data_IF_485012352060
#
_entry.id   IF_485012352060
#
_cell.length_a   1.000
_cell.length_b   1.000
_cell.length_c   1.000
_cell.angle_alpha   90.00
_cell.angle_beta   90.00
_cell.angle_gamma   90.00
#
_symmetry.space_group_name_H-M   'P 1'
#
loop_
_entity.id
_entity.type
_entity.pdbx_description
1 polymer ?
#
# COMPACT_ATOMS: atom_id res chain seq x y z
N UNK A 1 -28.99 -10.45 -6.41
CA UNK A 1 -27.82 -9.63 -7.56
C UNK A 1 -27.67 -8.86 -6.74
N UNK A 2 -26.16 -8.02 -6.22
CA UNK A 2 -25.72 -7.37 -6.37
C UNK A 2 -24.71 -6.87 -7.66
N UNK A 3 -25.62 -5.53 -8.20
CA UNK A 3 -25.44 -5.01 -9.32
C UNK A 3 -24.04 -4.50 -9.31
N UNK A 4 -22.99 -4.33 -9.98
CA UNK A 4 -21.55 -3.74 -10.06
C UNK A 4 -22.57 -2.29 -10.41
N UNK A 5 -21.42 -1.49 -9.77
CA UNK A 5 -21.39 -0.16 -10.11
C UNK A 5 -20.58 0.41 -11.67
N UNK A 6 -20.98 0.63 -12.64
CA UNK A 6 -20.43 1.07 -14.13
C UNK A 6 -20.22 2.33 -14.00
N UNK A 7 -18.84 2.87 -13.31
CA UNK A 7 -18.50 4.17 -13.40
C UNK A 7 -17.13 4.42 -14.10
N UNK A 8 -16.97 3.91 -15.18
CA UNK A 8 -15.57 4.00 -15.73
C UNK A 8 -15.48 5.24 -16.92
N UNK A 9 -14.64 6.17 -16.51
CA UNK A 9 -14.58 7.19 -17.25
C UNK A 9 -14.79 8.38 -16.66
N UNK A 10 -15.76 8.13 -15.74
CA UNK A 10 -16.44 9.28 -14.88
C UNK A 10 -15.93 9.98 -14.08
N UNK A 11 -16.43 11.53 -14.32
CA UNK A 11 -15.58 12.58 -13.79
C UNK A 11 -16.20 12.56 -12.20
N UNK A 12 -15.68 11.90 -10.92
CA UNK A 12 -16.01 11.88 -9.79
C UNK A 12 -14.96 12.72 -8.96
N UNK A 13 -13.77 13.94 -9.69
CA UNK A 13 -13.76 14.73 -8.77
C UNK A 13 -14.15 15.36 -7.71
N UNK A 14 -13.94 15.71 -6.27
CA UNK A 14 -14.00 16.60 -5.57
C UNK A 14 -15.56 15.85 -4.85
N UNK A 15 -15.86 14.64 -5.27
CA UNK A 15 -17.19 13.69 -4.91
C UNK A 15 -16.92 13.21 -3.66
N UNK A 16 -17.81 13.64 -3.15
CA UNK A 16 -18.17 12.93 -1.67
C UNK A 16 -18.73 11.37 -2.09
N UNK A 17 -17.69 10.35 -1.65
CA UNK A 17 -17.61 9.22 -1.76
C UNK A 17 -17.66 8.23 -0.49
N UNK A 18 -17.56 8.81 0.55
CA UNK A 18 -17.20 8.51 1.98
C UNK A 18 -18.07 7.20 2.36
N UNK A 19 -17.73 6.09 2.91
CA UNK A 19 -18.62 4.67 3.15
C UNK A 19 -19.03 4.44 2.02
N UNK A 20 -18.84 4.67 0.70
CA UNK A 20 -19.74 4.01 -0.13
C UNK A 20 -19.28 2.75 -0.31
N UNK A 21 -20.53 1.66 -0.85
CA UNK A 21 -19.85 0.51 -1.16
C UNK A 21 -19.71 0.29 -2.84
N UNK A 22 -18.61 0.55 -2.93
CA UNK A 22 -17.87 0.74 -4.46
C UNK A 22 -17.29 -0.59 -5.10
N UNK A 23 -17.68 -1.72 -3.96
CA UNK A 23 -16.82 -3.41 -4.28
C UNK A 23 -17.32 -3.94 -5.45
N UNK A 24 -16.26 -4.22 -6.12
CA UNK A 24 -15.98 -5.08 -7.53
C UNK A 24 -16.69 -3.64 -8.71
N UNK A 25 -16.79 -2.41 -8.36
CA UNK A 25 -16.89 -1.77 -9.27
C UNK A 25 -16.07 -1.24 -10.35
N UNK A 26 -16.57 -0.91 -11.64
CA UNK A 26 -15.91 -0.78 -12.91
C UNK A 26 -15.89 1.28 -12.39
N UNK A 27 -14.27 1.23 -12.17
CA UNK A 27 -13.70 2.65 -12.09
C UNK A 27 -12.76 3.01 -12.73
N UNK A 28 -12.64 1.72 -14.01
CA UNK A 28 -11.26 2.41 -14.73
C UNK A 28 -11.29 3.52 -15.59
N UNK A 29 -10.29 4.09 -15.63
CA UNK A 29 -10.11 5.69 -15.79
C UNK A 29 -10.96 6.69 -15.09
N UNK A 30 -11.44 6.38 -14.36
CA UNK A 30 -12.29 7.50 -13.24
C UNK A 30 -11.44 8.51 -13.04
N UNK A 31 -11.76 9.77 -12.90
CA UNK A 31 -11.50 10.74 -12.61
C UNK A 31 -11.67 10.70 -10.73
N UNK A 32 -11.11 10.38 -9.95
CA UNK A 32 -11.30 10.85 -8.31
C UNK A 32 -10.38 11.76 -8.03
N UNK A 33 -9.53 12.30 -8.47
CA UNK A 33 -8.73 13.82 -7.95
C UNK A 33 -9.82 14.57 -7.03
N UNK A 34 -9.07 14.52 -5.60
CA UNK A 34 -9.62 15.13 -4.59
C UNK A 34 -10.90 14.63 -3.97
N UNK A 35 -11.10 13.38 -4.53
CA UNK A 35 -12.34 12.67 -3.92
C UNK A 35 -12.45 12.29 -2.17
N UNK A 36 -13.11 12.35 -1.34
CA UNK A 36 -13.59 11.61 -0.38
C UNK A 36 -13.93 10.57 -0.29
N UNK A 37 -13.12 9.39 -0.07
CA UNK A 37 -13.50 8.01 -0.62
C UNK A 37 -12.88 7.66 0.74
N UNK A 38 -13.11 8.18 1.90
CA UNK A 38 -12.69 7.83 3.64
C UNK A 38 -13.76 6.19 4.13
N UNK A 39 -13.67 5.29 4.49
CA UNK A 39 -14.28 4.34 4.92
C UNK A 39 -15.06 3.49 3.60
N UNK A 40 -14.22 4.01 2.41
CA UNK A 40 -15.30 3.12 1.30
C UNK A 40 -14.94 1.92 1.36
N UNK A 41 -15.80 1.25 0.36
CA UNK A 41 -15.11 -0.40 0.45
C UNK A 41 -14.95 -0.45 -1.32
N UNK A 42 -13.57 -0.52 -1.76
CA UNK A 42 -13.35 -0.77 -2.86
C UNK A 42 -12.74 -1.84 -3.56
N UNK A 43 -13.19 -2.99 -2.15
CA UNK A 43 -12.69 -4.14 -2.43
C UNK A 43 -13.09 -4.84 -3.83
N UNK A 44 -12.01 -5.47 -4.76
CA UNK A 44 -11.59 -5.94 -6.24
C UNK A 44 -12.76 -5.02 -6.79
N UNK A 45 -12.80 -3.96 -7.01
CA UNK A 45 -12.56 -2.92 -7.69
C UNK A 45 -11.66 -2.91 -8.57
N UNK A 46 -11.84 -2.18 -9.84
CA UNK A 46 -11.39 -2.48 -11.14
C UNK A 46 -11.09 -0.48 -11.27
N UNK A 47 -9.93 0.12 -10.65
CA UNK A 47 -9.66 1.10 -10.82
C UNK A 47 -8.61 1.66 -11.92
N UNK A 48 -8.24 0.87 -12.60
CA UNK A 48 -6.92 1.02 -13.86
C UNK A 48 -7.05 2.28 -14.55
N UNK A 49 -5.78 2.62 -14.69
CA UNK A 49 -5.69 4.19 -15.25
C UNK A 49 -6.40 5.33 -14.52
N UNK A 50 -6.93 5.14 -13.24
CA UNK A 50 -7.58 6.22 -12.47
C UNK A 50 -6.56 6.90 -11.88
N UNK A 51 -7.42 8.18 -11.89
CA UNK A 51 -6.80 8.89 -11.04
C UNK A 51 -7.17 9.17 -9.99
N UNK A 52 -6.30 9.13 -9.08
CA UNK A 52 -6.52 9.14 -7.60
C UNK A 52 -5.66 10.14 -6.69
N UNK A 53 -4.96 11.11 -7.42
CA UNK A 53 -4.19 12.33 -7.02
C UNK A 53 -5.34 12.90 -6.00
N UNK A 54 -4.44 13.27 -4.50
CA UNK A 54 -5.17 13.81 -3.22
C UNK A 54 -6.45 13.21 -3.43
N UNK A 55 -6.86 12.13 -3.16
CA UNK A 55 -8.05 11.64 -2.73
C UNK A 55 -7.84 10.87 -1.51
N UNK A 56 -8.56 11.68 -0.80
CA UNK A 56 -8.91 10.66 1.04
C UNK A 56 -9.19 9.58 0.70
N UNK A 57 -8.16 8.51 0.72
CA UNK A 57 -8.35 7.38 1.14
C UNK A 57 -8.14 6.87 2.57
N UNK A 58 -8.39 6.86 3.77
CA UNK A 58 -8.36 6.78 4.80
C UNK A 58 -9.39 5.74 5.38
N UNK A 59 -8.87 4.67 6.19
CA UNK A 59 -9.76 3.59 6.32
C UNK A 59 -10.56 2.94 5.08
N UNK A 60 -10.26 3.31 3.74
CA UNK A 60 -10.61 2.69 2.69
C UNK A 60 -10.34 1.46 2.30
N UNK A 61 -10.79 0.29 2.41
CA UNK A 61 -10.94 -1.12 1.65
C UNK A 61 -10.17 -1.11 0.29
N UNK A 62 -9.41 -1.11 -0.18
CA UNK A 62 -9.05 -1.41 -1.47
C UNK A 62 -8.36 -3.12 -1.92
N UNK A 63 -8.78 -4.41 -0.98
CA UNK A 63 -8.06 -5.67 -1.06
C UNK A 63 -8.58 -6.05 -2.58
N UNK A 64 -7.74 -6.70 -3.05
CA UNK A 64 -8.03 -6.84 -4.34
C UNK A 64 -8.31 -6.29 -5.52
N UNK A 65 -8.23 -4.52 -5.35
CA UNK A 65 -8.37 -3.82 -6.40
C UNK A 65 -7.25 -3.62 -7.54
N UNK A 66 -7.77 -3.51 -8.63
CA UNK A 66 -6.41 -3.01 -9.47
C UNK A 66 -6.57 -2.09 -9.87
N UNK A 67 -5.26 -1.44 -9.23
CA UNK A 67 -4.52 -0.32 -9.33
C UNK A 67 -3.57 -0.11 -10.33
N UNK A 68 -3.76 -0.90 -11.81
CA UNK A 68 -2.64 -1.08 -12.58
C UNK A 68 -2.63 0.82 -13.06
N UNK A 69 -1.78 1.36 -13.34
CA UNK A 69 -1.46 2.72 -14.14
C UNK A 69 -2.35 3.63 -13.69
N UNK A 70 -2.79 3.60 -12.55
CA UNK A 70 -3.29 4.68 -11.57
C UNK A 70 -2.86 5.21 -11.16
N UNK A 71 -3.02 7.01 -10.96
CA UNK A 71 -1.90 7.83 -10.35
C UNK A 71 -1.85 7.14 -8.57
N UNK A 72 -0.51 6.79 -8.53
CA UNK A 72 -0.37 6.45 -6.99
C UNK A 72 0.88 7.69 -6.76
N UNK A 73 1.17 8.30 -6.66
CA UNK A 73 1.66 9.44 -6.18
C UNK A 73 1.80 9.73 -5.09
N UNK A 74 0.53 10.06 -4.13
CA UNK A 74 0.20 9.69 -2.73
C UNK A 74 0.93 9.12 -2.26
N UNK A 75 0.56 7.80 -2.27
CA UNK A 75 1.12 6.22 -2.06
C UNK A 75 2.57 6.19 -1.85
N UNK A 76 3.49 6.33 -2.95
CA UNK A 76 4.78 6.50 -2.96
C UNK A 76 5.19 7.52 -2.48
N UNK A 77 4.75 8.40 -2.28
CA UNK A 77 5.70 10.18 -1.27
C UNK A 77 5.54 10.02 0.39
N UNK A 78 4.32 9.31 0.91
CA UNK A 78 4.12 9.01 1.80
C UNK A 78 5.12 7.78 2.33
N UNK A 79 5.27 6.48 1.48
CA UNK A 79 6.57 5.32 1.43
C UNK A 79 7.58 5.84 1.81
N UNK A 80 7.89 6.67 1.05
CA UNK A 80 9.51 7.34 0.64
C UNK A 80 9.56 8.16 1.99
N UNK A 81 8.78 8.80 2.75
CA UNK A 81 8.97 9.48 3.80
C UNK A 81 9.02 8.74 5.12
N UNK A 82 8.41 7.77 5.11
CA UNK A 82 8.51 6.24 6.15
C UNK A 82 9.99 5.46 5.97
N UNK A 83 10.18 5.67 4.87
CA UNK A 83 11.71 4.82 4.31
C UNK A 83 12.83 5.91 5.04
N UNK A 84 12.84 7.10 5.00
CA UNK A 84 13.70 7.73 4.59
C UNK A 84 13.68 7.91 6.29
N UNK A 85 12.39 7.96 7.38
CA UNK A 85 12.99 7.60 9.35
C UNK A 85 13.02 6.54 9.61
N UNK A 86 13.26 5.62 9.07
CA UNK A 86 13.84 3.93 8.72
C UNK A 86 14.59 3.49 8.18
N UNK A 87 15.73 4.30 7.64
CA UNK A 87 16.84 3.70 7.37
C UNK A 87 17.29 2.48 7.00
N UNK A 88 17.50 2.13 8.19
CA UNK A 88 18.48 1.35 8.56
C UNK A 88 17.68 -0.25 8.65
N UNK A 89 16.09 -0.06 8.32
CA UNK A 89 15.32 -1.15 8.22
C UNK A 89 15.06 -1.36 6.99
N UNK A 90 15.02 -0.60 6.22
CA UNK A 90 14.68 -0.77 4.73
C UNK A 90 15.37 -1.96 4.26
N UNK A 91 16.49 -2.24 4.01
CA UNK A 91 17.01 -4.04 3.61
C UNK A 91 15.92 -4.58 3.82
N UNK A 92 15.73 -5.28 5.61
CA UNK A 92 15.20 -5.87 5.83
C UNK A 92 13.73 -5.98 5.43
N UNK A 93 12.74 -4.60 5.03
CA UNK A 93 11.78 -4.80 4.46
C UNK A 93 11.41 -4.83 3.04
N UNK A 94 12.50 -4.41 2.72
CA UNK A 94 12.84 -5.30 0.82
C UNK A 94 13.13 -6.93 0.43
N UNK A 95 13.86 -7.50 1.90
CA UNK A 95 14.21 -8.70 2.11
C UNK A 95 12.33 -9.16 2.44
N UNK A 96 11.72 -8.99 3.31
CA UNK A 96 10.50 -9.39 3.43
C UNK A 96 9.39 -9.54 2.32
N UNK A 97 9.53 -8.17 1.56
CA UNK A 97 9.01 -8.06 0.23
C UNK A 97 9.00 -9.35 -0.56
N UNK A 98 10.25 -9.52 -0.62
CA UNK A 98 10.50 -10.72 -1.77
C UNK A 98 10.81 -11.81 -1.47
N UNK A 99 10.71 -12.49 -0.14
CA UNK A 99 10.28 -13.25 0.25
C UNK A 99 8.67 -13.64 0.42
N UNK A 100 7.91 -12.71 0.21
CA UNK A 100 6.77 -12.70 0.51
C UNK A 100 6.34 -12.90 2.08
N UNK A 101 6.76 -12.23 2.97
CA UNK A 101 6.82 -12.43 4.44
C UNK A 101 5.51 -11.07 4.92
N UNK A 102 5.27 -9.73 3.76
CA UNK A 102 4.46 -8.94 4.26
C UNK A 102 3.03 -9.52 4.25
N UNK A 103 2.03 -8.89 5.36
CA UNK A 103 1.20 -9.26 5.47
C UNK A 103 0.84 -7.65 6.08
N UNK A 104 -0.44 -7.13 5.46
CA UNK A 104 -0.71 -5.93 5.86
C UNK A 104 -2.24 -6.13 6.39
N UNK A 105 -2.66 -6.87 6.22
CA UNK A 105 -3.98 -7.15 7.53
C UNK A 105 -3.88 -7.32 8.47
N UNK A 106 -2.64 -7.41 9.39
CA UNK A 106 -2.30 -7.53 10.37
C UNK A 106 -1.43 -6.15 11.11
N UNK A 107 -1.62 -5.54 11.92
CA UNK A 107 -1.34 -4.28 12.52
C UNK A 107 0.16 -5.17 13.81
N UNK A 108 0.09 -6.27 14.38
CA UNK A 108 0.93 -6.78 14.82
C UNK A 108 1.28 -8.33 14.70
N UNK A 109 2.35 -8.62 15.01
CA UNK A 109 2.86 -9.97 14.84
C UNK A 109 4.19 -10.14 13.92
N UNK A 110 4.91 -11.38 13.50
CA UNK A 110 6.18 -11.68 12.73
C UNK A 110 5.89 -11.10 11.31
N UNK A 111 4.49 -11.15 10.75
CA UNK A 111 4.06 -10.55 9.74
C UNK A 111 3.14 -9.19 9.83
N UNK A 112 3.44 -7.74 9.75
CA UNK A 112 2.76 -7.15 9.70
C UNK A 112 2.35 -5.75 8.73
N UNK A 113 1.93 -5.07 8.34
CA UNK A 113 1.99 -3.64 7.73
C UNK A 113 3.52 -3.40 7.54
N UNK A 114 3.71 -2.26 6.89
CA UNK A 114 5.14 -1.16 6.82
C UNK A 114 5.60 -0.46 7.79
N UNK A 115 4.50 -0.63 8.89
CA UNK A 115 5.17 0.66 9.91
C UNK A 115 5.48 -1.15 11.05
N UNK A 116 4.43 -2.17 11.30
CA UNK A 116 4.60 -3.53 11.62
C UNK A 116 6.10 -3.90 11.54
N UNK A 117 6.33 -3.78 10.00
CA UNK A 117 7.56 -5.31 9.54
C UNK A 117 8.45 -4.16 10.29
N UNK A 118 8.69 -2.47 10.15
CA UNK A 118 9.67 -1.98 10.55
C UNK A 118 9.53 -1.83 12.40
N UNK A 119 8.69 -2.15 13.31
CA UNK A 119 8.88 -2.45 14.50
C UNK A 119 9.52 -3.61 14.56
N UNK A 120 9.16 -4.72 14.04
CA UNK A 120 9.94 -5.64 14.52
C UNK A 120 11.36 -5.89 13.85
N UNK A 121 11.55 -5.43 12.60
CA UNK A 121 13.34 -5.33 12.05
C UNK A 121 13.66 -4.51 13.37
N UNK A 122 13.32 -3.49 14.09
CA UNK A 122 14.17 -2.38 15.11
C UNK A 122 14.37 -3.42 16.45
N UNK A 123 13.07 -4.00 16.66
CA UNK A 123 12.96 -4.48 17.60
C UNK A 123 12.20 -3.37 18.49
N UNK A 124 11.47 -2.02 18.33
CA UNK A 124 10.88 -1.33 18.93
C UNK A 124 9.43 -1.56 18.75
N UNK A 125 8.52 -1.53 20.41
CA UNK A 125 7.22 -1.71 20.19
C UNK A 125 6.82 -0.99 18.69
N UNK A 126 5.43 -1.27 18.00
CA UNK A 126 4.92 -1.11 17.51
C UNK A 126 4.33 0.14 18.03
N UNK A 127 3.77 0.43 18.94
CA UNK A 127 3.09 1.53 19.86
C UNK A 127 3.92 2.80 20.00
N UNK A 128 5.05 2.76 19.95
CA UNK A 128 6.43 3.65 19.92
C UNK A 128 7.14 4.47 18.25
N UNK A 129 6.15 3.71 17.37
CA UNK A 129 5.81 3.97 16.14
C UNK A 129 4.45 5.05 15.59
N UNK A 130 5.14 6.19 15.10
CA UNK A 130 3.92 6.69 14.27
C UNK A 130 3.43 6.04 13.42
N UNK A 131 1.73 5.50 13.74
CA UNK A 131 0.62 4.97 12.85
C UNK A 131 -0.33 5.12 13.02
N UNK A 132 -1.19 5.88 11.92
CA UNK A 132 -1.95 6.22 11.70
C UNK A 132 -2.84 5.58 10.46
N UNK A 133 -3.77 4.78 10.51
CA UNK A 133 -4.42 3.98 9.43
C UNK A 133 -4.97 5.41 8.74
N UNK A 134 -4.77 6.53 8.64
CA UNK A 134 -4.72 7.60 7.45
C UNK A 134 -3.48 7.76 7.02
N UNK A 135 -2.52 6.88 6.95
CA UNK A 135 -1.44 7.11 6.11
C UNK A 135 -1.81 6.23 4.94
N UNK A 136 -1.08 7.00 3.54
CA UNK A 136 -1.12 6.35 2.34
C UNK A 136 -0.34 4.72 2.43
N UNK A 137 0.73 5.30 3.08
CA UNK A 137 1.33 3.79 2.62
C UNK A 137 1.03 2.49 3.76
N UNK A 138 -0.15 3.04 4.92
CA UNK A 138 -0.42 1.76 5.40
C UNK A 138 -1.61 0.90 4.49
N UNK A 139 -2.53 2.28 3.92
CA UNK A 139 -3.56 1.68 3.25
C UNK A 139 -3.05 0.63 2.27
N UNK A 140 -2.07 1.34 1.28
CA UNK A 140 -1.12 0.76 0.42
C UNK A 140 -0.74 -0.78 1.03
N UNK A 141 -0.27 -1.40 1.97
CA UNK A 141 0.33 -2.25 2.62
C UNK A 141 -0.73 -3.58 3.09
N UNK A 142 -1.95 -2.98 3.46
CA UNK A 142 -3.20 -3.47 3.87
C UNK A 142 -3.52 -4.68 2.54
N UNK A 143 -3.28 -3.78 0.96
CA UNK A 143 -3.33 -4.79 0.18
C UNK A 143 -3.06 -5.91 -0.02
N UNK A 144 -1.60 -6.43 0.35
CA UNK A 144 -0.26 -7.15 0.41
C UNK A 144 -0.78 -8.01 1.44
N UNK A 145 -0.94 -9.29 1.05
CA UNK A 145 -1.68 -10.40 1.74
C UNK A 145 -0.25 -11.29 2.24
N UNK A 146 -0.20 -12.37 3.17
CA UNK A 146 0.58 -13.22 3.54
C UNK A 146 1.01 -14.07 2.90
N UNK A 147 2.00 -14.15 1.79
CA UNK A 147 2.01 -15.64 0.23
C UNK A 147 2.01 -13.94 -0.97
N UNK A 148 1.20 -12.89 -0.96
CA UNK A 148 1.82 -11.85 -1.89
C UNK A 148 3.55 -12.00 -2.53
N UNK A 149 3.50 -11.88 -3.49
CA UNK A 149 5.05 -11.57 -3.83
C UNK A 149 4.60 -10.87 -5.07
N UNK A 150 6.20 -9.68 -5.31
CA UNK A 150 6.19 -9.18 -6.28
C UNK A 150 6.44 -10.39 -7.90
N UNK A 151 5.46 -9.80 -8.58
CA UNK A 151 5.11 -10.77 -9.92
C UNK A 151 3.85 -11.10 -9.95
N UNK A 152 3.24 -11.92 -8.53
CA UNK A 152 1.96 -12.53 -8.79
C UNK A 152 0.89 -11.43 -9.59
N UNK A 153 -0.29 -12.42 -10.30
CA UNK A 153 -1.57 -12.00 -10.78
C UNK A 153 -2.43 -11.45 -9.75
N UNK A 154 -2.25 -10.59 -8.79
CA UNK A 154 -3.16 -10.73 -7.71
C UNK A 154 -3.05 -9.21 -7.55
N UNK A 155 -3.93 -8.36 -6.88
CA UNK A 155 -3.94 -6.70 -6.36
C UNK A 155 -3.01 -6.55 -5.63
N UNK A 156 -2.88 -7.91 -4.16
CA UNK A 156 -1.49 -7.91 -3.96
C UNK A 156 0.00 -8.22 -4.29
N UNK A 157 -0.33 -9.08 -4.66
CA UNK A 157 1.09 -9.01 -5.92
C UNK A 157 1.41 -7.94 -6.70
N UNK A 158 0.68 -7.13 -7.31
CA UNK A 158 0.98 -6.16 -7.60
C UNK A 158 1.19 -5.13 -6.87
N UNK A 159 0.54 -5.09 -5.73
CA UNK A 159 1.01 -3.94 -4.78
C UNK A 159 2.57 -3.87 -3.90
N UNK A 160 2.50 -5.41 -3.59
CA UNK A 160 4.12 -5.58 -3.42
C UNK A 160 5.01 -5.46 -4.33
N UNK A 161 4.69 -5.56 -5.54
CA UNK A 161 5.80 -5.46 -6.49
C UNK A 161 6.10 -4.01 -7.01
N UNK A 162 4.85 -2.91 -6.43
CA UNK A 162 5.10 -1.78 -6.50
C UNK A 162 6.08 -1.11 -5.36
N UNK A 163 5.54 -1.47 -4.33
CA UNK A 163 6.66 -1.65 -3.25
C UNK A 163 7.82 -1.71 -3.02
N UNK A 164 8.10 -2.61 -3.88
CA UNK A 164 9.69 -3.07 -3.95
C UNK A 164 10.14 -2.35 -4.79
N UNK A 165 9.61 -1.88 -6.11
CA UNK A 165 10.01 -1.11 -6.83
C UNK A 165 10.66 0.85 -6.68
N UNK A 166 9.68 0.82 -5.82
CA UNK A 166 9.56 2.10 -4.86
C UNK A 166 10.57 2.29 -3.53
N UNK A 167 10.56 0.88 -3.10
CA UNK A 167 11.77 0.89 -1.96
C UNK A 167 13.09 0.99 -2.67
N UNK A 168 13.76 -0.26 -3.57
CA UNK A 168 14.53 0.16 -4.58
C UNK A 168 15.14 1.19 -5.14
N UNK A 169 14.29 1.78 -5.65
CA UNK A 169 14.35 3.47 -6.44
C UNK A 169 15.07 4.32 -5.20
N UNK A 170 14.30 3.94 -3.88
CA UNK A 170 14.34 5.22 -2.84
C UNK A 170 16.14 4.66 -2.65
N UNK A 171 16.45 3.00 -2.61
CA UNK A 171 17.78 3.20 -2.04
C UNK A 171 18.90 3.41 -2.88
N UNK A 172 18.67 3.29 -3.79
CA UNK A 172 19.61 4.15 -4.95
C UNK A 172 19.98 5.55 -5.28
N UNK A 173 19.07 6.17 -4.51
CA UNK A 173 18.58 7.68 -4.22
C UNK A 173 19.34 8.12 -3.04
N UNK A 174 19.25 7.35 -2.22
CA UNK A 174 19.70 7.68 -0.20
C UNK A 174 21.11 7.10 -0.27
N UNK A 175 21.61 6.35 -1.03
CA UNK A 175 22.74 5.40 -1.27
C UNK A 175 22.94 4.35 0.15
N UNK A 176 21.79 3.70 0.80
CA UNK A 176 21.73 2.76 1.09
C UNK A 176 21.44 1.51 0.76
N UNK A 177 22.55 0.42 0.76
CA UNK A 177 22.54 -1.05 -0.01
C UNK A 177 21.39 -1.61 0.41
N UNK A 178 20.46 -2.19 -0.59
CA UNK A 178 19.07 -2.60 -0.65
C UNK A 178 19.69 -4.20 -0.24
N UNK A 179 20.45 -4.43 -0.02
CA UNK A 179 20.81 -5.95 0.03
C UNK A 179 21.33 -6.19 1.19
N UNK A 180 21.88 -4.99 2.16
CA UNK A 180 22.67 -4.87 3.58
C UNK A 180 21.85 -6.14 4.83
N UNK A 181 22.28 -6.79 5.17
CA UNK A 181 21.42 -7.47 6.56
C UNK A 181 21.16 -6.06 7.65
N UNK A 182 20.24 -5.81 8.23
CA UNK A 182 20.15 -5.25 9.62
C UNK A 182 20.42 -5.83 10.25
N UNK A 183 21.21 -5.11 11.18
CA UNK A 183 22.02 -5.94 12.54
C UNK A 183 20.33 -6.73 13.20
N UNK A 184 20.31 -7.91 13.69
CA UNK A 184 19.78 -8.86 14.40
C UNK A 184 19.20 -9.65 13.82
N UNK A 185 19.07 -10.05 12.46
CA UNK A 185 17.67 -10.56 11.37
C UNK A 185 19.16 -11.85 10.97
N UNK A 186 20.18 -12.22 11.18
CA UNK A 186 20.72 -13.13 10.70
C UNK A 186 20.11 -14.19 11.19
N UNK A 187 19.22 -14.36 11.85
CA UNK A 187 18.59 -15.67 12.79
C UNK A 187 17.06 -15.95 12.33
N UNK A 188 16.48 -14.97 11.84
CA UNK A 188 15.25 -15.89 11.78
C UNK A 188 14.58 -15.91 10.38
#
# INVERSE_FOLDING_TARGET
MKERAYLSDANLSDANLSGADLSRANLSRANLSDANLSDANLSGADLSDANLSDADLSDANLSGANLSDANLRAFKADMWMTLTQNQTEVPGLIAALRAGRINGSQYEGECACLVGTLANLSATPYSTLDHNANNPAEIWFAMISEGDKPGDDTGGGYAAQKALEWALEWCRLSGVDPDGVPAGLDAA
#
